data_IF_713307265397
#
_entry.id   IF_713307265397
#
_cell.length_a   1.000
_cell.length_b   1.000
_cell.length_c   1.000
_cell.angle_alpha   90.00
_cell.angle_beta   90.00
_cell.angle_gamma   90.00
#
_symmetry.space_group_name_H-M   'P 1'
#
loop_
_entity.id
_entity.type
_entity.pdbx_description
1 polymer ?
#
# COMPACT_ATOMS: atom_id res chain seq x y z
N UNK A 1 -45.46 24.01 13.66
CA UNK A 1 -44.55 22.99 14.48
C UNK A 1 -43.95 22.16 13.34
N UNK A 2 -42.82 23.52 12.46
CA UNK A 2 -41.73 22.94 11.86
C UNK A 2 -40.29 22.95 12.03
N UNK A 3 -39.96 23.43 13.54
CA UNK A 3 -38.71 24.10 13.78
C UNK A 3 -37.72 23.16 14.50
N UNK A 4 -38.27 21.72 15.01
CA UNK A 4 -37.42 20.87 15.67
C UNK A 4 -37.15 20.48 14.64
N UNK A 5 -37.59 19.91 13.43
CA UNK A 5 -36.59 18.34 12.62
C UNK A 5 -34.99 19.33 11.70
N UNK A 6 -35.15 20.53 11.67
CA UNK A 6 -34.03 21.16 10.94
C UNK A 6 -32.76 20.78 11.61
N UNK A 7 -33.24 21.18 13.17
CA UNK A 7 -31.57 21.13 14.05
C UNK A 7 -31.24 19.72 14.35
N UNK A 8 -31.99 18.87 13.53
CA UNK A 8 -31.45 17.19 13.96
C UNK A 8 -30.38 16.78 12.70
N UNK A 9 -30.54 17.63 11.85
CA UNK A 9 -29.78 17.35 10.57
C UNK A 9 -28.70 18.40 10.07
N UNK A 10 -28.59 19.26 11.27
CA UNK A 10 -27.38 20.05 11.29
C UNK A 10 -26.06 19.76 12.23
N UNK A 11 -26.57 18.30 12.73
CA UNK A 11 -25.59 18.03 13.65
C UNK A 11 -24.61 17.30 12.46
N UNK A 12 -23.91 17.83 12.57
CA UNK A 12 -21.92 17.80 12.15
C UNK A 12 -21.70 16.76 11.46
N UNK A 13 -21.79 17.30 10.03
CA UNK A 13 -20.53 17.04 9.35
C UNK A 13 -19.25 17.79 9.63
N UNK A 14 -19.11 17.16 10.83
CA UNK A 14 -17.64 17.68 11.22
C UNK A 14 -16.71 16.21 10.33
N UNK A 15 -17.00 16.88 9.03
CA UNK A 15 -15.79 16.53 8.00
C UNK A 15 -14.45 16.76 8.93
N UNK A 16 -14.44 15.53 9.38
CA UNK A 16 -12.91 15.40 9.84
C UNK A 16 -12.15 15.46 8.69
N UNK A 17 -11.48 16.45 8.65
CA UNK A 17 -10.45 16.65 6.82
C UNK A 17 -9.54 15.24 7.09
N UNK A 18 -9.66 14.52 6.44
CA UNK A 18 -8.86 13.57 6.18
C UNK A 18 -6.94 13.91 6.10
N UNK A 19 -7.03 15.56 5.89
CA UNK A 19 -5.81 15.83 6.39
C UNK A 19 -5.01 16.52 7.57
N UNK A 20 -5.67 16.00 8.60
CA UNK A 20 -5.18 16.49 9.80
C UNK A 20 -3.72 15.14 9.83
N UNK A 21 -3.03 16.17 10.89
CA UNK A 21 -1.77 15.52 11.23
C UNK A 21 -2.21 13.95 12.00
N UNK A 22 -3.45 14.20 12.65
CA UNK A 22 -4.10 12.95 13.77
C UNK A 22 -4.41 11.76 12.69
N UNK A 23 -4.79 11.99 11.33
CA UNK A 23 -5.70 10.82 10.52
C UNK A 23 -4.08 10.35 10.20
N UNK A 24 -3.56 10.87 9.62
CA UNK A 24 -1.81 10.63 8.92
C UNK A 24 -1.31 9.68 10.58
N UNK A 25 -1.06 10.32 11.65
CA UNK A 25 -0.86 9.57 12.98
C UNK A 25 -1.78 7.94 12.76
N UNK A 26 -2.53 8.22 12.46
CA UNK A 26 -3.64 7.17 12.73
C UNK A 26 -3.85 6.15 11.79
N UNK A 27 -3.18 6.75 10.58
CA UNK A 27 -3.26 5.37 9.50
C UNK A 27 -1.59 5.19 9.18
N UNK A 28 -0.64 5.40 10.08
CA UNK A 28 0.75 4.86 10.32
C UNK A 28 0.69 4.37 11.88
N UNK A 29 -0.27 4.77 13.07
CA UNK A 29 0.32 4.20 14.16
C UNK A 29 0.00 2.64 14.24
N UNK A 30 -0.29 1.95 13.55
CA UNK A 30 -0.92 0.27 13.72
C UNK A 30 -2.70 0.74 14.11
N UNK A 31 -2.94 -0.83 14.45
CA UNK A 31 -4.45 -0.69 14.89
C UNK A 31 -4.21 -1.77 16.29
N UNK A 32 -4.68 -1.19 17.38
CA UNK A 32 -5.06 -2.23 18.48
C UNK A 32 -5.34 -3.58 18.18
N UNK A 33 -4.93 -4.50 18.86
CA UNK A 33 -5.26 -5.61 18.87
C UNK A 33 -6.25 -6.18 20.41
N UNK A 34 -6.91 -7.02 20.72
CA UNK A 34 -7.59 -7.30 21.90
C UNK A 34 -6.43 -7.65 23.04
N UNK A 35 -5.26 -7.80 22.75
CA UNK A 35 -4.11 -8.11 23.82
C UNK A 35 -3.98 -6.98 24.31
N UNK A 36 -4.07 -5.74 23.62
CA UNK A 36 -3.88 -4.54 24.13
C UNK A 36 -2.58 -3.85 23.06
N UNK A 37 -2.19 -4.82 22.22
CA UNK A 37 -0.63 -4.45 21.51
C UNK A 37 -1.47 -3.76 20.16
N UNK A 38 -0.40 -2.74 20.50
CA UNK A 38 -0.84 -2.08 19.17
C UNK A 38 0.29 -2.54 18.01
N UNK A 39 -0.45 -3.01 16.91
CA UNK A 39 0.11 -4.01 15.42
C UNK A 39 0.32 -2.65 14.39
N UNK A 40 2.11 -2.44 14.08
CA UNK A 40 1.89 -1.86 12.61
C UNK A 40 2.68 -3.22 12.04
N UNK A 41 2.58 -2.57 10.74
CA UNK A 41 3.51 -3.34 9.47
C UNK A 41 4.83 -4.23 10.02
N UNK A 42 5.62 -2.80 10.62
CA UNK A 42 7.21 -3.26 11.46
C UNK A 42 6.93 -4.21 12.31
N UNK A 43 6.34 -3.70 13.31
CA UNK A 43 6.05 -4.39 14.49
C UNK A 43 5.28 -5.90 13.87
N UNK A 44 4.66 -6.04 13.10
CA UNK A 44 4.17 -7.69 12.62
C UNK A 44 5.10 -8.65 11.86
N UNK A 45 6.16 -7.79 11.41
CA UNK A 45 7.16 -8.37 10.42
C UNK A 45 8.28 -9.41 11.98
N UNK A 46 7.94 -8.69 12.98
CA UNK A 46 8.91 -9.02 14.21
C UNK A 46 8.37 -10.66 14.63
N UNK A 47 7.67 -10.58 14.84
CA UNK A 47 6.97 -11.99 14.46
C UNK A 47 7.16 -13.04 13.37
N UNK A 48 7.96 -13.94 13.51
CA UNK A 48 8.84 -14.99 12.51
C UNK A 48 8.14 -15.62 11.77
N UNK A 49 6.71 -16.15 11.97
CA UNK A 49 5.50 -16.90 11.35
C UNK A 49 4.97 -15.69 10.12
N UNK A 50 5.04 -14.62 10.62
CA UNK A 50 4.45 -13.44 9.61
C UNK A 50 5.35 -13.12 8.58
N UNK A 51 6.87 -12.70 9.56
CA UNK A 51 8.22 -12.78 7.94
C UNK A 51 8.34 -13.85 7.37
N UNK A 52 8.52 -14.50 7.56
CA UNK A 52 8.55 -15.91 6.80
C UNK A 52 6.82 -15.87 5.78
N UNK A 53 5.51 -16.01 6.14
CA UNK A 53 4.99 -15.80 5.24
C UNK A 53 5.19 -14.78 4.11
N UNK A 54 5.58 -13.58 4.23
CA UNK A 54 5.93 -12.56 3.25
C UNK A 54 6.89 -12.95 2.73
N UNK A 55 8.32 -13.52 3.26
CA UNK A 55 9.08 -13.56 2.83
C UNK A 55 9.07 -14.52 1.47
N UNK A 56 8.37 -15.48 1.60
CA UNK A 56 7.92 -16.71 0.70
C UNK A 56 6.86 -16.13 -0.42
N UNK A 57 6.15 -15.14 -0.04
CA UNK A 57 5.50 -14.68 -1.01
C UNK A 57 5.57 -13.25 -1.77
N UNK A 58 6.70 -12.46 -1.51
CA UNK A 58 7.12 -11.81 -2.01
C UNK A 58 8.52 -12.25 -2.93
N UNK A 59 9.20 -13.53 -2.43
CA UNK A 59 9.94 -14.12 -3.49
C UNK A 59 9.45 -14.92 -4.66
N UNK A 60 8.44 -15.35 -4.31
CA UNK A 60 7.46 -16.41 -5.21
C UNK A 60 6.99 -15.30 -6.37
N UNK A 61 6.49 -14.28 -6.01
CA UNK A 61 5.93 -13.50 -6.98
C UNK A 61 6.96 -12.59 -7.50
N UNK A 62 7.96 -11.98 -7.16
CA UNK A 62 9.06 -11.52 -7.67
C UNK A 62 9.70 -12.39 -8.45
N UNK A 63 9.88 -13.75 -8.76
CA UNK A 63 10.40 -14.69 -9.33
C UNK A 63 9.97 -14.71 -10.76
N UNK A 64 8.39 -14.49 -10.69
CA UNK A 64 7.98 -14.12 -12.19
C UNK A 64 7.94 -12.98 -13.33
N UNK A 65 8.70 -13.69 -14.17
CA UNK A 65 8.98 -11.90 -15.04
C UNK A 65 7.55 -11.85 -15.59
N UNK A 66 7.84 -10.31 -15.68
CA UNK A 66 6.50 -9.72 -16.15
C UNK A 66 7.16 -9.43 -17.73
N UNK A 67 5.89 -10.40 -18.75
CA UNK A 67 6.69 -10.61 -20.21
C UNK A 67 5.33 -9.70 -20.94
N UNK A 68 5.58 -8.75 -21.36
CA UNK A 68 4.73 -7.70 -22.46
C UNK A 68 4.54 -9.12 -23.71
N UNK A 69 3.18 -8.98 -24.16
CA UNK A 69 2.83 -9.97 -25.02
C UNK A 69 2.06 -9.10 -25.94
N UNK A 70 2.38 -9.11 -27.54
CA UNK A 70 1.52 -8.23 -28.43
C UNK A 70 -0.15 -9.62 -29.03
N UNK A 71 -1.27 -9.68 -28.69
CA UNK A 71 -1.92 -10.35 -29.34
C UNK A 71 -2.28 -10.24 -31.03
N UNK A 72 -2.07 -11.57 -31.13
CA UNK A 72 -2.49 -11.97 -33.12
C UNK A 72 -3.74 -12.46 -32.74
N UNK A 73 -3.99 -12.45 -34.68
CA UNK A 73 -5.43 -13.17 -34.79
C UNK A 73 -5.53 -14.72 -34.00
N UNK A 74 -4.44 -15.12 -33.72
CA UNK A 74 -3.98 -16.57 -33.10
C UNK A 74 -2.82 -16.02 -32.56
N UNK A 75 -2.93 -16.50 -31.30
CA UNK A 75 -1.93 -16.77 -30.46
C UNK A 75 -1.66 -15.22 -29.55
N UNK A 76 -0.50 -15.37 -29.20
CA UNK A 76 0.32 -14.11 -28.77
C UNK A 76 1.82 -14.84 -28.97
N UNK A 77 2.57 -13.32 -29.44
CA UNK A 77 4.03 -12.97 -29.59
C UNK A 77 4.25 -11.89 -28.54
N UNK A 78 5.86 -11.83 -28.01
CA UNK A 78 6.39 -11.37 -26.87
C UNK A 78 6.88 -9.80 -27.60
N UNK A 79 6.31 -8.71 -26.94
CA UNK A 79 6.51 -7.53 -27.54
C UNK A 79 7.75 -6.95 -27.20
N UNK A 80 9.09 -7.83 -27.64
CA UNK A 80 9.96 -7.08 -27.13
C UNK A 80 10.63 -5.86 -27.72
N UNK A 81 9.94 -5.03 -28.64
CA UNK A 81 10.03 -4.12 -29.49
C UNK A 81 9.25 -2.78 -29.07
N UNK A 82 8.04 -3.37 -27.74
CA UNK A 82 7.72 -2.18 -27.28
C UNK A 82 8.03 -1.51 -26.27
N UNK A 83 7.71 0.04 -26.05
CA UNK A 83 8.76 1.05 -25.16
C UNK A 83 8.38 0.40 -23.68
N UNK A 84 7.38 -0.50 -23.05
CA UNK A 84 7.40 -0.89 -22.24
C UNK A 84 7.98 -2.36 -22.10
N UNK A 85 8.35 -3.24 -22.63
CA UNK A 85 9.16 -4.04 -22.36
C UNK A 85 10.21 -3.77 -21.57
N UNK A 86 11.19 -3.21 -21.63
CA UNK A 86 12.35 -3.32 -20.62
C UNK A 86 11.69 -2.87 -19.18
N UNK A 87 10.97 -1.25 -19.71
CA UNK A 87 10.31 -1.05 -17.82
C UNK A 87 10.07 -2.10 -17.09
N UNK A 88 9.16 -3.17 -17.94
CA UNK A 88 8.52 -4.09 -17.12
C UNK A 88 9.02 -4.80 -16.72
N UNK A 89 10.03 -5.82 -17.40
CA UNK A 89 10.84 -7.04 -17.85
C UNK A 89 12.43 -6.89 -16.94
N UNK A 90 13.01 -5.22 -17.47
CA UNK A 90 14.33 -5.65 -16.90
C UNK A 90 14.39 -4.77 -15.76
N UNK A 91 14.20 -3.40 -15.94
CA UNK A 91 14.09 -2.38 -14.79
C UNK A 91 13.47 -1.27 -14.92
N UNK A 92 12.48 -1.15 -13.53
CA UNK A 92 11.51 -0.08 -13.41
C UNK A 92 12.12 1.19 -13.01
N UNK A 93 13.51 1.30 -12.88
CA UNK A 93 13.56 2.70 -12.52
C UNK A 93 15.46 2.30 -12.40
N UNK A 94 16.58 3.42 -12.45
CA UNK A 94 17.81 3.06 -12.58
C UNK A 94 18.00 2.49 -11.31
N UNK A 95 17.38 1.95 -10.18
CA UNK A 95 17.92 1.77 -8.80
C UNK A 95 17.36 0.46 -8.48
N UNK A 96 16.11 0.24 -9.49
CA UNK A 96 15.17 -1.02 -8.95
C UNK A 96 15.50 -2.08 -10.45
N UNK A 97 15.65 -3.25 -10.03
CA UNK A 97 15.46 -4.20 -10.94
C UNK A 97 13.73 -4.32 -11.21
N UNK A 98 13.63 -5.13 -12.42
CA UNK A 98 12.37 -6.02 -12.04
C UNK A 98 12.07 -6.58 -11.11
N UNK A 99 12.90 -7.39 -10.55
CA UNK A 99 12.47 -8.16 -9.83
C UNK A 99 12.17 -7.54 -8.07
N UNK A 100 13.25 -6.61 -8.07
CA UNK A 100 13.35 -6.04 -7.09
C UNK A 100 12.03 -5.58 -6.39
N UNK A 101 11.88 -4.42 -7.93
CA UNK A 101 10.47 -4.01 -7.78
C UNK A 101 8.77 -4.36 -7.46
N UNK A 102 8.83 -5.99 -8.08
CA UNK A 102 7.79 -6.40 -8.03
C UNK A 102 7.94 -7.27 -6.38
N UNK A 103 9.00 -7.53 -5.93
CA UNK A 103 9.15 -7.78 -4.47
C UNK A 103 8.64 -6.55 -3.28
N UNK A 104 8.62 -5.47 -4.26
CA UNK A 104 8.57 -4.52 -3.07
C UNK A 104 7.04 -4.17 -2.98
N UNK A 105 6.72 -4.26 -4.64
CA UNK A 105 4.62 -4.05 -4.86
C UNK A 105 4.02 -4.95 -4.04
N UNK A 106 4.66 -6.64 -3.88
CA UNK A 106 3.93 -7.25 -2.98
C UNK A 106 4.47 -7.08 -1.77
N UNK A 107 5.46 -6.82 -1.61
CA UNK A 107 5.19 -6.17 0.32
C UNK A 107 4.39 -5.63 0.85
N UNK A 108 4.50 -4.15 -0.09
CA UNK A 108 3.44 -3.19 -0.16
C UNK A 108 2.07 -3.56 -0.02
N UNK A 109 1.33 -4.20 -0.99
CA UNK A 109 0.09 -4.94 -1.17
C UNK A 109 -0.13 -5.79 0.32
N UNK A 110 0.90 -6.85 0.78
CA UNK A 110 0.51 -7.20 2.01
C UNK A 110 0.40 -6.66 3.48
N UNK A 111 1.49 -5.66 3.54
CA UNK A 111 1.36 -4.48 4.83
C UNK A 111 0.74 -3.62 4.77
N UNK A 112 0.69 -3.24 4.08
CA UNK A 112 -0.49 -1.48 3.91
C UNK A 112 -1.73 -1.84 2.71
N UNK A 113 -1.66 -2.84 2.01
CA UNK A 113 -2.99 -3.03 1.33
C UNK A 113 -2.95 -2.26 -0.11
N UNK A 114 -2.23 -1.63 -0.49
CA UNK A 114 -2.01 -0.66 -1.69
C UNK A 114 -0.33 -0.65 -1.97
N UNK A 115 -0.01 -0.46 -3.13
CA UNK A 115 1.31 -0.44 -3.87
C UNK A 115 0.77 0.98 -4.83
N UNK A 116 1.93 2.45 -4.71
CA UNK A 116 1.60 3.18 -5.14
C UNK A 116 3.19 3.89 -6.05
N UNK A 117 3.15 3.48 -7.20
CA UNK A 117 4.43 3.89 -7.92
C UNK A 117 4.14 5.59 -8.34
N UNK A 118 5.35 6.70 -8.54
CA UNK A 118 5.11 8.02 -9.05
C UNK A 118 5.69 7.29 -10.65
N UNK A 119 4.76 7.61 -11.70
CA UNK A 119 4.88 7.44 -13.17
C UNK A 119 5.75 8.87 -14.04
N UNK A 120 6.98 8.20 -13.91
CA UNK A 120 8.02 9.52 -14.80
C UNK A 120 7.65 9.53 -16.06
N UNK A 121 6.90 10.40 -16.94
CA UNK A 121 6.77 10.38 -18.39
C UNK A 121 7.94 11.16 -18.95
N UNK A 122 7.71 11.01 -20.66
CA UNK A 122 8.77 11.50 -21.42
C UNK A 122 8.18 12.60 -22.29
N UNK A 123 8.96 13.09 -23.12
CA UNK A 123 8.22 14.61 -23.77
C UNK A 123 6.92 13.61 -24.86
N UNK A 124 7.06 12.73 -25.17
CA UNK A 124 6.32 11.53 -25.87
C UNK A 124 4.91 10.91 -25.11
N UNK A 125 5.22 10.99 -24.31
CA UNK A 125 3.65 10.64 -23.45
C UNK A 125 3.96 8.75 -22.90
N UNK A 126 5.67 8.80 -23.15
CA UNK A 126 5.84 7.23 -22.74
C UNK A 126 6.01 7.72 -21.16
N UNK A 127 5.87 6.25 -20.34
CA UNK A 127 6.64 6.38 -19.34
C UNK A 127 7.66 5.74 -19.24
N UNK A 128 8.85 6.70 -18.50
CA UNK A 128 10.15 6.18 -18.85
C UNK A 128 11.03 5.15 -17.16
N UNK A 129 9.86 5.53 -16.03
CA UNK A 129 10.61 5.41 -14.80
C UNK A 129 9.06 5.15 -14.10
N UNK A 130 9.30 4.11 -13.19
CA UNK A 130 8.48 4.21 -11.90
C UNK A 130 8.81 3.96 -10.49
N UNK A 131 8.82 5.02 -9.68
CA UNK A 131 9.18 5.00 -8.40
C UNK A 131 8.47 4.94 -7.16
N UNK A 132 8.88 3.82 -6.79
CA UNK A 132 7.75 3.31 -5.50
C UNK A 132 7.83 4.42 -4.59
N UNK A 133 6.24 4.73 -3.82
CA UNK A 133 5.89 5.59 -2.80
C UNK A 133 5.67 5.34 -1.31
N UNK A 134 6.09 5.73 -0.26
CA UNK A 134 5.99 4.96 0.55
C UNK A 134 4.44 4.95 1.29
N UNK A 135 3.74 3.72 1.14
CA UNK A 135 2.21 3.39 1.10
C UNK A 135 1.52 3.82 2.24
N UNK A 136 2.10 4.08 3.45
CA UNK A 136 1.30 4.62 4.35
C UNK A 136 2.14 5.93 4.85
N UNK A 137 2.27 6.83 3.54
CA UNK A 137 2.34 7.85 3.46
C UNK A 137 1.44 8.34 2.26
N UNK A 138 0.16 7.40 1.82
CA UNK A 138 -0.30 7.86 0.93
C UNK A 138 -1.70 7.89 1.37
N UNK A 139 -2.53 8.98 1.19
CA UNK A 139 -4.21 9.24 0.76
C UNK A 139 -4.46 8.82 -0.54
N UNK A 140 -5.83 8.11 -0.11
CA UNK A 140 -6.32 8.35 -1.12
C UNK A 140 -8.07 8.42 -1.74
N UNK A 141 -8.25 9.62 -2.34
CA UNK A 141 -9.70 10.08 -2.01
C UNK A 141 -10.39 10.34 -3.68
N UNK A 142 -11.52 10.68 -3.62
CA UNK A 142 -12.36 11.37 -4.83
C UNK A 142 -12.46 12.51 -4.61
N UNK A 143 -12.09 12.98 -5.71
CA UNK A 143 -12.56 15.06 -5.71
C UNK A 143 -12.99 15.00 -7.39
N UNK A 144 -14.05 15.64 -7.46
CA UNK A 144 -15.51 15.78 -8.37
C UNK A 144 -15.55 14.75 -10.09
N UNK A 145 -15.54 13.35 -8.97
CA UNK A 145 -15.57 12.17 -9.81
C UNK A 145 -14.26 11.44 -10.02
N UNK A 146 -13.10 11.90 -10.02
CA UNK A 146 -11.86 11.67 -9.90
C UNK A 146 -10.64 10.99 -9.09
N UNK A 147 -10.06 10.03 -8.81
CA UNK A 147 -9.00 9.48 -8.05
C UNK A 147 -8.24 10.74 -7.70
N UNK A 148 -7.38 10.91 -6.55
CA UNK A 148 -6.80 11.89 -6.53
C UNK A 148 -5.63 11.22 -5.27
N UNK A 149 -4.37 11.44 -5.08
CA UNK A 149 -3.48 11.05 -4.20
C UNK A 149 -3.01 12.29 -3.57
N UNK A 150 -2.71 11.78 -2.10
CA UNK A 150 -2.46 12.95 -1.61
C UNK A 150 -0.79 12.42 -0.53
N UNK A 151 0.05 12.72 -1.05
CA UNK A 151 1.77 11.69 -0.49
C UNK A 151 2.34 12.83 0.28
N UNK A 152 2.91 12.31 1.48
CA UNK A 152 3.85 13.42 2.43
C UNK A 152 4.94 12.17 2.80
N UNK A 153 6.09 13.46 2.02
CA UNK A 153 7.35 13.03 1.57
C UNK A 153 7.89 13.19 3.42
N UNK A 154 9.33 12.77 3.43
CA UNK A 154 9.73 12.83 4.95
C UNK A 154 9.98 13.98 5.39
N UNK A 155 10.08 14.56 4.63
CA UNK A 155 9.82 16.38 5.58
C UNK A 155 8.68 16.80 5.69
N UNK A 156 7.68 15.76 5.57
CA UNK A 156 6.23 16.56 5.85
C UNK A 156 5.70 17.38 4.94
N UNK A 157 6.40 17.32 3.48
CA UNK A 157 5.59 18.11 2.56
C UNK A 157 4.48 17.49 2.11
N UNK A 158 3.33 18.29 1.68
CA UNK A 158 2.39 17.34 0.90
C UNK A 158 2.17 17.78 -0.21
N UNK A 159 2.22 16.66 -1.17
CA UNK A 159 2.35 16.45 -2.73
C UNK A 159 1.08 16.10 -3.09
N UNK A 160 0.70 16.64 -4.18
CA UNK A 160 -1.11 16.04 -4.39
C UNK A 160 -0.60 15.40 -5.80
N UNK A 161 -0.79 14.54 -5.99
CA UNK A 161 -0.61 14.16 -7.66
C UNK A 161 -1.93 12.96 -8.13
N UNK A 162 -1.67 13.26 -9.65
CA UNK A 162 -3.42 13.18 -10.01
C UNK A 162 -3.73 11.79 -10.55
N UNK A 163 -4.43 10.93 -10.69
CA UNK A 163 -4.43 9.41 -11.78
C UNK A 163 -3.90 9.23 -12.57
N UNK A 164 -3.51 10.00 -13.50
CA UNK A 164 -2.26 9.45 -14.61
C UNK A 164 -1.06 9.78 -14.03
N UNK A 165 -0.93 10.38 -13.01
CA UNK A 165 0.79 10.14 -12.52
C UNK A 165 0.78 8.80 -11.49
N UNK A 166 0.17 8.07 -10.99
CA UNK A 166 0.36 7.12 -10.11
C UNK A 166 0.18 5.81 -10.66
N UNK A 167 1.09 5.08 -10.61
CA UNK A 167 0.51 3.39 -11.12
C UNK A 167 0.09 2.87 -9.33
N UNK A 168 -1.43 2.64 -9.40
CA UNK A 168 -1.51 2.27 -8.24
C UNK A 168 -2.54 0.75 -8.18
N UNK A 169 -1.63 -0.19 -7.31
CA UNK A 169 -2.27 -1.16 -7.24
C UNK A 169 -2.97 -1.60 -5.96
N UNK A 170 -4.18 -1.63 -5.98
CA UNK A 170 -5.15 -2.05 -4.47
C UNK A 170 -4.71 -3.62 -4.32
N UNK A 171 -4.60 -3.98 -3.18
CA UNK A 171 -4.90 -5.43 -2.26
C UNK A 171 -6.52 -5.61 -2.66
N UNK A 172 -6.75 -6.65 -2.48
CA UNK A 172 -8.36 -7.09 -2.26
C UNK A 172 -9.13 -5.75 -1.21
N UNK A 173 -10.41 -4.95 -1.48
CA UNK A 173 -10.81 -3.83 -0.80
C UNK A 173 -12.19 -4.32 -1.19
N UNK A 174 -13.51 -3.33 -0.76
CA UNK A 174 -14.73 -3.61 -1.34
C UNK A 174 -15.01 -2.15 -1.59
N UNK A 175 -14.46 -1.02 -1.42
CA UNK A 175 -14.56 0.62 -1.99
C UNK A 175 -14.40 0.60 -3.23
N UNK A 176 -13.20 -0.04 -4.16
CA UNK A 176 -12.50 0.11 -5.32
C UNK A 176 -11.83 0.92 -5.30
N UNK A 177 -11.36 1.78 -3.81
CA UNK A 177 -10.87 3.01 -3.77
C UNK A 177 -9.20 2.62 -3.33
N UNK A 178 -9.17 1.61 -2.34
CA UNK A 178 -7.84 1.11 -0.96
C UNK A 178 -8.25 -0.21 -1.22
N UNK A 179 -6.82 -0.76 -1.51
CA UNK A 179 -6.84 -2.32 -0.54
C UNK A 179 -6.84 -2.63 1.05
N UNK A 180 -6.81 -3.62 1.64
CA UNK A 180 -6.81 -3.61 3.07
C UNK A 180 -5.59 -4.53 2.95
N UNK A 181 -5.05 -3.77 3.95
CA UNK A 181 -4.04 -4.55 4.89
C UNK A 181 -3.95 -6.04 5.58
N UNK A 182 -3.23 -6.68 5.29
CA UNK A 182 -3.18 -8.10 5.52
C UNK A 182 -2.81 -7.89 7.33
N UNK A 183 -1.85 -7.02 7.84
CA UNK A 183 -1.27 -7.21 8.74
C UNK A 183 -2.85 -6.16 9.70
N UNK A 184 -3.28 -5.76 9.27
CA UNK A 184 -4.63 -5.04 10.13
C UNK A 184 -5.63 -5.94 10.27
N UNK A 185 -6.04 -6.80 8.89
CA UNK A 185 -7.20 -7.59 9.01
C UNK A 185 -6.58 -9.08 10.40
N UNK A 186 -5.57 -9.18 10.30
CA UNK A 186 -4.50 -10.10 10.97
C UNK A 186 -4.10 -9.89 12.37
N UNK A 187 -4.40 -8.28 13.06
CA UNK A 187 -3.65 -8.17 14.05
C UNK A 187 -4.36 -8.64 15.23
N UNK A 188 -5.31 -9.72 15.64
CA UNK A 188 -5.57 -9.87 16.78
C UNK A 188 -4.87 -11.76 16.90
N UNK A 189 -4.97 -12.05 15.91
CA UNK A 189 -3.51 -13.20 16.03
C UNK A 189 -2.19 -12.77 16.37
N UNK A 190 -1.76 -11.85 15.81
CA UNK A 190 -0.17 -11.24 15.34
C UNK A 190 -0.13 -10.84 16.79
N UNK A 191 -1.49 -9.94 17.57
CA UNK A 191 -1.13 -9.36 19.05
C UNK A 191 -1.01 -10.68 19.82
N UNK A 192 -1.83 -11.52 19.74
CA UNK A 192 -1.64 -12.68 20.50
C UNK A 192 -0.31 -13.21 20.60
N UNK A 193 -0.30 -13.53 19.56
CA UNK A 193 1.25 -13.98 18.94
C UNK A 193 2.51 -13.15 20.01
N UNK A 194 2.74 -12.16 19.70
CA UNK A 194 3.70 -10.71 20.17
C UNK A 194 3.42 -11.19 22.04
N UNK A 195 2.26 -11.17 22.13
CA UNK A 195 1.90 -10.77 23.95
C UNK A 195 2.45 -12.76 24.69
N UNK A 196 2.30 -13.60 23.49
CA UNK A 196 2.74 -15.27 24.08
C UNK A 196 4.56 -15.19 24.01
N UNK A 197 5.01 -14.54 22.74
CA UNK A 197 6.76 -14.45 23.05
C UNK A 197 6.91 -13.31 23.96
N UNK A 198 6.88 -12.33 24.07
CA UNK A 198 6.81 -11.47 25.59
C UNK A 198 6.51 -12.01 26.72
N UNK A 199 5.67 -12.88 27.20
CA UNK A 199 5.46 -14.04 28.07
C UNK A 199 6.32 -14.39 28.12
N UNK A 200 6.73 -15.34 27.41
CA UNK A 200 7.51 -16.73 27.10
C UNK A 200 8.92 -16.00 27.47
N UNK A 201 9.45 -15.19 26.72
CA UNK A 201 10.58 -13.98 26.77
C UNK A 201 10.72 -14.14 28.85
N UNK A 202 9.81 -13.24 29.58
CA UNK A 202 9.86 -12.88 31.14
C UNK A 202 10.34 -14.04 31.40
N UNK A 203 9.76 -15.63 31.31
CA UNK A 203 9.82 -16.25 32.01
C UNK A 203 11.28 -17.02 31.75
N UNK A 204 12.11 -16.69 30.73
CA UNK A 204 13.45 -16.73 30.51
C UNK A 204 14.24 -16.43 31.11
N UNK A 205 14.11 -15.17 31.79
CA UNK A 205 15.01 -13.97 31.94
C UNK A 205 14.75 -13.84 32.96
N UNK A 206 14.23 -14.39 33.73
CA UNK A 206 14.03 -14.56 35.30
C UNK A 206 14.26 -15.44 35.86
N UNK A 207 15.12 -16.69 35.45
CA UNK A 207 15.89 -17.57 35.27
C UNK A 207 17.42 -17.48 35.86
#
# INVERSE_FOLDING_TARGET
MSGFLSRAFAAEQRSVSLTSPEIIKLLASGQESYTGETITVEGALNVTSVLAGFTILMEDIASLPLILYRRLERGKERANRHPYYSLLHDNFNPEHTSMVFREMVTGHMLGWGNFYGQMLWDGRGVVREIWPLAANRMEVFRKDGERRYLYIDQSGRKIAFRQEDILHIPAFGFDGLVGYSRISMSRNAIGLARAAEKYGSKIFAND
#
